data_IF_772020681265
#
_entry.id   IF_772020681265
#
_cell.length_a   1.000
_cell.length_b   1.000
_cell.length_c   1.000
_cell.angle_alpha   90.00
_cell.angle_beta   90.00
_cell.angle_gamma   90.00
#
_symmetry.space_group_name_H-M   'P 1'
#
loop_
_entity.id
_entity.type
_entity.pdbx_description
1 polymer ?
2 polymer ?
3 water ?
#
# COMPACT_ATOMS: atom_id res chain seq x y z
N UNK A 4 -12.44 5.49 -11.06
CA UNK A 4 -13.55 6.40 -11.38
C UNK A 4 -14.94 5.73 -11.34
N UNK A 5 -15.12 4.55 -11.94
CA UNK A 5 -16.43 3.88 -11.87
C UNK A 5 -16.95 3.84 -10.44
N UNK A 6 -18.16 4.34 -10.19
CA UNK A 6 -18.70 4.32 -8.81
C UNK A 6 -18.69 2.95 -8.17
N UNK A 7 -18.85 1.89 -8.96
CA UNK A 7 -18.73 0.55 -8.42
C UNK A 7 -17.34 0.31 -7.85
N UNK A 8 -16.30 0.73 -8.58
CA UNK A 8 -14.93 0.54 -8.11
C UNK A 8 -14.70 1.32 -6.82
N UNK A 9 -15.18 2.57 -6.76
CA UNK A 9 -15.05 3.35 -5.54
C UNK A 9 -15.71 2.65 -4.36
N UNK A 10 -16.92 2.13 -4.57
CA UNK A 10 -17.66 1.48 -3.49
C UNK A 10 -16.92 0.26 -2.96
N UNK A 11 -16.33 -0.53 -3.85
CA UNK A 11 -15.60 -1.72 -3.40
C UNK A 11 -14.29 -1.34 -2.72
N UNK A 12 -13.56 -0.38 -3.29
CA UNK A 12 -12.31 0.05 -2.67
C UNK A 12 -12.58 0.72 -1.33
N UNK A 13 -13.60 1.57 -1.27
CA UNK A 13 -14.00 2.15 0.01
C UNK A 13 -14.38 1.07 1.02
N UNK A 14 -14.99 -0.02 0.55
CA UNK A 14 -15.34 -1.12 1.44
C UNK A 14 -14.09 -1.88 1.88
N UNK A 15 -13.22 -2.22 0.93
CA UNK A 15 -11.97 -2.89 1.27
C UNK A 15 -11.11 -2.03 2.18
N UNK A 16 -11.13 -0.71 1.99
CA UNK A 16 -10.38 0.17 2.88
C UNK A 16 -10.99 0.18 4.27
N UNK A 17 -12.32 0.13 4.36
CA UNK A 17 -12.96 0.13 5.67
C UNK A 17 -12.68 -1.17 6.42
N UNK A 18 -12.59 -2.29 5.70
CA UNK A 18 -12.12 -3.52 6.34
C UNK A 18 -10.66 -3.40 6.74
N UNK A 19 -9.86 -2.69 5.93
CA UNK A 19 -8.45 -2.50 6.25
C UNK A 19 -8.28 -1.68 7.53
N UNK A 20 -9.08 -0.62 7.70
CA UNK A 20 -8.97 0.19 8.90
C UNK A 20 -9.56 -0.53 10.11
N UNK A 21 -10.50 -1.45 9.89
CA UNK A 21 -10.97 -2.29 10.99
C UNK A 21 -9.85 -3.19 11.49
N UNK A 22 -9.21 -3.92 10.58
CA UNK A 22 -8.16 -4.85 10.98
C UNK A 22 -6.99 -4.12 11.62
N UNK A 23 -6.63 -2.94 11.10
CA UNK A 23 -5.50 -2.19 11.63
C UNK A 23 -5.69 -1.89 13.11
N UNK A 24 -6.89 -1.44 13.50
CA UNK A 24 -7.13 -1.15 14.90
C UNK A 24 -7.36 -2.43 15.71
N UNK A 25 -7.90 -3.48 15.08
CA UNK A 25 -7.97 -4.78 15.75
C UNK A 25 -6.59 -5.28 16.13
N UNK A 26 -5.58 -4.93 15.33
CA UNK A 26 -4.20 -5.32 15.59
C UNK A 26 -3.39 -4.22 16.27
N UNK A 27 -3.92 -3.00 16.35
CA UNK A 27 -3.19 -1.91 16.97
C UNK A 27 -2.12 -1.29 16.10
N UNK A 28 -2.27 -1.40 14.78
CA UNK A 28 -1.30 -0.88 13.82
C UNK A 28 -1.79 0.47 13.33
N UNK A 29 -0.89 1.44 13.28
CA UNK A 29 -1.24 2.81 12.90
C UNK A 29 -0.65 3.13 11.54
N UNK A 30 -1.50 3.63 10.64
CA UNK A 30 -1.09 4.05 9.31
C UNK A 30 -1.41 5.53 9.18
N UNK A 31 -0.46 6.29 8.66
CA UNK A 31 -0.66 7.71 8.38
C UNK A 31 -0.29 7.96 6.93
N UNK A 32 -1.30 8.12 6.09
CA UNK A 32 -1.11 8.49 4.69
C UNK A 32 -0.55 9.90 4.64
N UNK A 33 0.78 10.00 4.54
CA UNK A 33 1.44 11.30 4.61
C UNK A 33 0.97 12.23 3.50
N UNK A 34 0.90 11.72 2.28
CA UNK A 34 0.67 12.56 1.11
C UNK A 34 0.07 11.70 0.01
N UNK A 35 -0.85 12.29 -0.76
CA UNK A 35 -1.52 11.58 -1.84
C UNK A 35 -2.10 12.62 -2.78
N UNK A 36 -2.02 12.34 -4.08
CA UNK A 36 -2.75 13.13 -5.05
C UNK A 36 -4.24 13.01 -4.74
N UNK A 37 -4.94 14.12 -4.47
CA UNK A 37 -6.38 14.02 -4.17
C UNK A 37 -7.20 13.46 -5.31
N UNK A 38 -6.71 13.52 -6.55
CA UNK A 38 -7.43 12.91 -7.67
C UNK A 38 -7.47 11.40 -7.55
N UNK A 39 -6.61 10.80 -6.73
CA UNK A 39 -6.54 9.36 -6.55
C UNK A 39 -6.35 9.03 -5.08
N UNK A 40 -7.06 9.75 -4.21
CA UNK A 40 -6.89 9.59 -2.77
C UNK A 40 -7.29 8.19 -2.32
N UNK A 41 -8.52 7.78 -2.63
CA UNK A 41 -9.04 6.51 -2.14
C UNK A 41 -8.20 5.34 -2.63
N UNK A 42 -7.85 5.35 -3.91
CA UNK A 42 -7.02 4.29 -4.48
C UNK A 42 -5.69 4.18 -3.73
N UNK A 43 -4.93 5.27 -3.70
CA UNK A 43 -3.64 5.26 -3.02
C UNK A 43 -3.78 4.95 -1.54
N UNK A 44 -4.78 5.54 -0.88
CA UNK A 44 -4.96 5.30 0.55
C UNK A 44 -5.20 3.82 0.84
N UNK A 45 -5.99 3.15 -0.01
CA UNK A 45 -6.30 1.75 0.24
C UNK A 45 -5.09 0.86 0.03
N UNK A 46 -4.34 1.09 -1.05
CA UNK A 46 -3.12 0.33 -1.29
C UNK A 46 -2.10 0.60 -0.19
N UNK A 47 -1.91 1.88 0.15
CA UNK A 47 -0.91 2.24 1.16
C UNK A 47 -1.27 1.65 2.51
N UNK A 48 -2.56 1.70 2.88
CA UNK A 48 -2.98 1.17 4.17
C UNK A 48 -2.85 -0.35 4.21
N UNK A 49 -3.29 -1.04 3.15
CA UNK A 49 -3.20 -2.49 3.13
C UNK A 49 -1.76 -2.96 3.04
N UNK A 50 -0.96 -2.33 2.17
CA UNK A 50 0.45 -2.70 2.06
C UNK A 50 1.17 -2.51 3.39
N UNK A 51 0.89 -1.41 4.08
CA UNK A 51 1.50 -1.18 5.39
C UNK A 51 1.01 -2.21 6.40
N UNK A 52 -0.31 -2.44 6.44
CA UNK A 52 -0.86 -3.37 7.41
C UNK A 52 -0.33 -4.78 7.18
N UNK A 53 -0.12 -5.16 5.92
CA UNK A 53 0.39 -6.50 5.62
C UNK A 53 1.83 -6.68 6.08
N UNK A 54 2.64 -5.62 6.03
CA UNK A 54 4.02 -5.75 6.50
C UNK A 54 4.06 -5.82 8.02
N UNK A 55 3.13 -5.13 8.69
CA UNK A 55 3.18 -4.99 10.14
C UNK A 55 2.31 -5.99 10.89
N UNK A 56 1.33 -6.61 10.22
CA UNK A 56 0.44 -7.55 10.89
C UNK A 56 1.23 -8.76 11.38
N UNK A 57 0.72 -9.45 12.40
CA UNK A 57 1.35 -10.70 12.81
C UNK A 57 1.32 -11.70 11.67
N UNK A 58 2.33 -12.57 11.58
CA UNK A 58 2.39 -13.50 10.44
C UNK A 58 1.14 -14.34 10.27
N UNK A 59 0.47 -14.71 11.36
CA UNK A 59 -0.74 -15.52 11.24
C UNK A 59 -1.92 -14.72 10.72
N UNK A 60 -1.87 -13.40 10.82
CA UNK A 60 -2.95 -12.53 10.35
C UNK A 60 -2.64 -11.87 9.01
N UNK A 61 -1.50 -12.19 8.40
CA UNK A 61 -1.06 -11.46 7.22
C UNK A 61 -1.78 -11.90 5.95
N UNK A 62 -2.19 -13.16 5.86
CA UNK A 62 -2.87 -13.61 4.65
C UNK A 62 -4.20 -12.90 4.46
N UNK A 63 -4.95 -12.68 5.55
CA UNK A 63 -6.21 -11.96 5.43
C UNK A 63 -5.99 -10.55 4.91
N UNK A 64 -4.94 -9.88 5.39
CA UNK A 64 -4.59 -8.57 4.85
C UNK A 64 -4.11 -8.72 3.41
N UNK A 65 -3.19 -9.66 3.17
CA UNK A 65 -2.72 -9.91 1.81
C UNK A 65 -3.87 -10.29 0.89
N UNK A 66 -4.87 -11.01 1.41
CA UNK A 66 -6.06 -11.29 0.61
C UNK A 66 -6.80 -10.01 0.28
N UNK A 67 -7.00 -9.14 1.28
CA UNK A 67 -7.63 -7.85 1.04
C UNK A 67 -6.87 -7.04 -0.01
N UNK A 68 -5.54 -7.02 0.07
CA UNK A 68 -4.76 -6.25 -0.90
C UNK A 68 -4.89 -6.85 -2.30
N UNK A 69 -4.95 -8.18 -2.40
CA UNK A 69 -5.18 -8.81 -3.70
C UNK A 69 -6.51 -8.39 -4.29
N UNK A 70 -7.58 -8.42 -3.48
CA UNK A 70 -8.88 -7.95 -3.94
C UNK A 70 -8.81 -6.50 -4.39
N UNK A 71 -8.14 -5.65 -3.60
CA UNK A 71 -8.02 -4.24 -3.97
C UNK A 71 -7.31 -4.08 -5.31
N UNK A 72 -6.21 -4.82 -5.51
CA UNK A 72 -5.44 -4.69 -6.74
C UNK A 72 -6.24 -5.16 -7.95
N UNK A 73 -7.02 -6.23 -7.80
CA UNK A 73 -7.85 -6.71 -8.91
C UNK A 73 -8.91 -5.69 -9.29
N UNK A 74 -9.51 -5.03 -8.30
CA UNK A 74 -10.50 -4.00 -8.59
C UNK A 74 -9.84 -2.78 -9.21
N UNK A 75 -8.72 -2.33 -8.63
CA UNK A 75 -8.01 -1.18 -9.19
C UNK A 75 -7.49 -1.45 -10.59
N UNK A 76 -7.31 -2.72 -10.96
CA UNK A 76 -6.86 -3.09 -12.30
C UNK A 76 -7.79 -2.60 -13.40
N UNK A 77 -8.99 -2.13 -13.05
CA UNK A 77 -9.91 -1.55 -14.01
C UNK A 77 -9.72 -0.06 -14.20
N UNK A 78 -9.15 0.63 -13.20
CA UNK A 78 -8.93 2.07 -13.27
C UNK A 78 -7.45 2.43 -13.23
N UNK A 79 -6.56 1.44 -13.16
CA UNK A 79 -5.13 1.68 -13.03
C UNK A 79 -4.42 0.87 -14.10
N UNK A 80 -3.69 1.56 -14.98
CA UNK A 80 -2.93 0.87 -16.02
C UNK A 80 -1.73 0.14 -15.44
N UNK A 81 -0.96 0.83 -14.59
CA UNK A 81 0.17 0.21 -13.91
C UNK A 81 0.27 0.78 -12.51
N UNK A 82 0.79 -0.03 -11.59
CA UNK A 82 0.94 0.36 -10.20
C UNK A 82 2.30 -0.10 -9.70
N UNK A 83 2.99 0.80 -9.00
CA UNK A 83 4.30 0.52 -8.42
C UNK A 83 4.24 0.74 -6.91
N UNK A 84 4.94 -0.12 -6.17
CA UNK A 84 4.97 -0.07 -4.72
C UNK A 84 6.42 -0.18 -4.27
N UNK A 85 6.85 0.76 -3.43
CA UNK A 85 8.19 0.74 -2.85
C UNK A 85 8.07 0.76 -1.34
N UNK A 86 8.72 -0.20 -0.68
CA UNK A 86 8.59 -0.42 0.75
C UNK A 86 9.97 -0.40 1.39
N UNK A 87 10.07 0.28 2.53
CA UNK A 87 11.17 0.09 3.46
C UNK A 87 10.60 -0.50 4.74
N UNK A 88 11.24 -1.54 5.26
CA UNK A 88 10.72 -2.24 6.41
C UNK A 88 11.82 -2.51 7.42
N UNK A 89 11.48 -2.59 8.70
CA UNK A 89 12.47 -3.00 9.71
C UNK A 89 12.99 -4.39 9.41
N UNK A 90 14.16 -4.75 9.94
CA UNK A 90 14.73 -6.07 9.64
C UNK A 90 13.80 -7.24 9.93
N UNK A 91 13.04 -7.19 11.02
CA UNK A 91 12.20 -8.31 11.40
C UNK A 91 10.94 -8.44 10.54
N UNK A 92 10.67 -7.49 9.66
CA UNK A 92 9.47 -7.52 8.82
C UNK A 92 9.83 -7.30 7.36
N UNK A 93 10.89 -7.95 6.89
CA UNK A 93 11.33 -7.81 5.50
C UNK A 93 10.63 -8.79 4.57
N UNK A 94 10.50 -10.06 4.97
CA UNK A 94 9.80 -11.03 4.13
C UNK A 94 8.35 -10.63 3.91
N UNK A 95 7.71 -10.07 4.94
CA UNK A 95 6.34 -9.58 4.79
C UNK A 95 6.26 -8.51 3.71
N UNK A 96 7.23 -7.59 3.70
CA UNK A 96 7.26 -6.57 2.66
C UNK A 96 7.52 -7.18 1.29
N UNK A 97 8.25 -8.30 1.24
CA UNK A 97 8.49 -8.97 -0.03
C UNK A 97 7.21 -9.60 -0.57
N UNK A 98 6.38 -10.17 0.30
CA UNK A 98 5.11 -10.74 -0.15
C UNK A 98 4.18 -9.67 -0.71
N UNK A 99 4.24 -8.45 -0.17
CA UNK A 99 3.45 -7.36 -0.74
C UNK A 99 3.98 -6.99 -2.12
N UNK A 100 5.30 -6.89 -2.25
CA UNK A 100 5.90 -6.55 -3.54
C UNK A 100 5.62 -7.63 -4.58
N UNK A 101 5.67 -8.91 -4.18
CA UNK A 101 5.34 -9.98 -5.11
C UNK A 101 3.88 -9.92 -5.53
N UNK A 102 2.99 -9.61 -4.59
CA UNK A 102 1.56 -9.53 -4.90
C UNK A 102 1.27 -8.39 -5.88
N UNK A 103 1.91 -7.24 -5.68
CA UNK A 103 1.68 -6.13 -6.60
C UNK A 103 2.23 -6.46 -7.98
N UNK A 104 3.42 -7.07 -8.03
CA UNK A 104 4.03 -7.42 -9.31
C UNK A 104 3.21 -8.47 -10.05
N UNK A 105 2.64 -9.43 -9.33
CA UNK A 105 1.73 -10.39 -9.96
C UNK A 105 0.53 -9.68 -10.56
N UNK A 106 -0.01 -8.68 -9.87
CA UNK A 106 -1.18 -7.96 -10.36
C UNK A 106 -0.79 -6.94 -11.43
N UNK A 107 0.25 -6.15 -11.16
CA UNK A 107 0.78 -5.18 -12.11
C UNK A 107 2.29 -5.38 -12.16
N UNK A 108 2.80 -5.86 -13.30
CA UNK A 108 4.25 -5.98 -13.48
C UNK A 108 4.91 -4.65 -13.17
N UNK A 109 5.80 -4.65 -12.17
CA UNK A 109 6.22 -3.42 -11.52
C UNK A 109 6.95 -2.49 -12.48
N UNK A 110 7.90 -3.03 -13.26
CA UNK A 110 8.74 -2.33 -14.24
C UNK A 110 9.71 -1.39 -13.55
N UNK A 111 10.91 -1.20 -14.10
CA UNK A 111 11.97 -0.52 -13.33
C UNK A 111 11.73 0.96 -13.10
N UNK A 112 11.24 1.70 -14.09
CA UNK A 112 11.21 3.16 -13.98
C UNK A 112 10.26 3.62 -12.89
N UNK A 113 8.99 3.21 -12.96
CA UNK A 113 8.03 3.63 -11.95
C UNK A 113 8.31 2.99 -10.60
N UNK A 114 9.08 1.90 -10.57
CA UNK A 114 9.51 1.34 -9.30
C UNK A 114 10.54 2.23 -8.62
N UNK A 115 11.40 2.89 -9.39
CA UNK A 115 12.41 3.78 -8.82
C UNK A 115 11.87 5.18 -8.55
N UNK A 116 10.90 5.64 -9.33
CA UNK A 116 10.24 6.90 -9.00
C UNK A 116 9.48 6.80 -7.69
N UNK A 117 8.97 5.61 -7.36
CA UNK A 117 8.31 5.43 -6.07
C UNK A 117 9.33 5.30 -4.94
N UNK A 118 10.44 4.60 -5.20
CA UNK A 118 11.49 4.49 -4.19
C UNK A 118 12.02 5.86 -3.79
N UNK A 119 12.04 6.81 -4.73
CA UNK A 119 12.46 8.17 -4.39
C UNK A 119 11.49 8.82 -3.42
N UNK A 120 10.19 8.79 -3.73
CA UNK A 120 9.21 9.31 -2.79
C UNK A 120 9.23 8.52 -1.48
N UNK A 121 9.52 7.22 -1.56
CA UNK A 121 9.70 6.44 -0.34
C UNK A 121 10.88 6.96 0.46
N UNK A 122 12.02 7.17 -0.20
CA UNK A 122 13.20 7.68 0.50
C UNK A 122 12.97 9.09 1.04
N UNK A 123 12.14 9.89 0.36
CA UNK A 123 11.82 11.22 0.87
C UNK A 123 11.04 11.13 2.17
N UNK A 124 10.12 10.17 2.28
CA UNK A 124 9.41 9.95 3.53
C UNK A 124 10.28 9.25 4.57
N UNK A 125 11.29 8.50 4.11
CA UNK A 125 12.21 7.84 5.04
C UNK A 125 13.09 8.84 5.77
N UNK A 126 13.32 10.02 5.18
CA UNK A 126 14.13 11.03 5.86
C UNK A 126 13.46 11.50 7.15
N UNK A 127 12.13 11.50 7.19
CA UNK A 127 11.38 11.89 8.38
C UNK A 127 10.82 10.72 9.17
N UNK A 128 10.79 9.52 8.60
CA UNK A 128 10.21 8.38 9.28
C UNK A 128 11.13 7.89 10.41
N UNK A 129 10.55 7.12 11.32
CA UNK A 129 11.29 6.53 12.42
C UNK A 129 12.00 5.25 11.97
N UNK A 130 13.07 4.85 12.66
CA UNK A 130 13.84 3.68 12.20
C UNK A 130 13.06 2.38 12.19
N UNK A 131 11.96 2.28 12.94
CA UNK A 131 11.17 1.06 13.02
C UNK A 131 9.83 1.19 12.30
N UNK A 132 9.66 2.23 11.49
CA UNK A 132 8.43 2.42 10.73
C UNK A 132 8.55 1.81 9.35
N UNK A 133 7.47 1.20 8.89
CA UNK A 133 7.36 0.77 7.51
C UNK A 133 6.93 1.97 6.68
N UNK A 134 7.62 2.20 5.56
CA UNK A 134 7.28 3.27 4.64
C UNK A 134 6.87 2.63 3.32
N UNK A 135 5.69 2.99 2.84
CA UNK A 135 5.17 2.50 1.58
C UNK A 135 4.89 3.69 0.68
N UNK A 136 5.49 3.69 -0.50
CA UNK A 136 5.21 4.67 -1.53
C UNK A 136 4.62 3.96 -2.73
N UNK A 137 3.64 4.59 -3.36
CA UNK A 137 2.88 3.97 -4.44
C UNK A 137 2.77 4.97 -5.59
N UNK A 138 2.97 4.48 -6.81
CA UNK A 138 2.71 5.24 -8.02
C UNK A 138 1.71 4.49 -8.87
N UNK A 139 0.72 5.21 -9.39
CA UNK A 139 -0.28 4.64 -10.29
C UNK A 139 -0.46 5.58 -11.47
N UNK A 140 -0.80 5.00 -12.61
CA UNK A 140 -1.18 5.73 -13.81
C UNK A 140 -2.61 5.33 -14.16
N UNK A 141 -3.56 6.26 -14.18
CA UNK A 141 -4.96 5.89 -14.39
C UNK A 141 -5.23 5.42 -15.81
N UNK A 142 -6.22 4.54 -15.94
CA UNK A 142 -6.64 4.06 -17.26
C UNK A 142 -7.35 5.16 -18.04
N UNK B 2 0.04 13.79 -9.62
CA UNK B 2 1.26 13.04 -9.94
C UNK B 2 1.03 11.54 -10.05
N UNK B 3 -0.11 11.06 -9.56
CA UNK B 3 -0.30 9.63 -9.42
C UNK B 3 0.50 9.01 -8.30
N UNK B 4 1.15 9.83 -7.48
CA UNK B 4 1.99 9.38 -6.38
C UNK B 4 1.26 9.49 -5.05
N UNK B 5 1.70 8.67 -4.10
CA UNK B 5 1.18 8.70 -2.75
C UNK B 5 2.10 7.95 -1.83
N UNK B 6 2.24 8.42 -0.60
CA UNK B 6 3.14 7.80 0.36
C UNK B 6 2.49 7.81 1.73
N UNK B 7 2.74 6.75 2.49
CA UNK B 7 2.33 6.70 3.87
C UNK B 7 3.28 5.81 4.64
N UNK B 8 3.15 5.86 5.96
CA UNK B 8 4.02 5.06 6.81
C UNK B 8 3.21 4.45 7.92
N UNK B 9 3.81 3.47 8.57
CA UNK B 9 3.11 2.69 9.57
C UNK B 9 4.03 2.26 10.68
N UNK B 10 3.45 2.11 11.86
CA UNK B 10 4.16 1.64 13.04
C UNK B 10 3.38 0.49 13.64
N UNK B 11 4.10 -0.49 14.15
CA UNK B 11 3.54 -1.66 14.80
C UNK B 11 3.29 -1.37 16.28
N UNK B 12 2.44 -2.17 16.95
CA UNK B 12 2.23 -2.01 18.40
C UNK B 12 3.52 -2.12 19.20
#
# INVERSE_FOLDING_TARGET
MSGMPPRVRRRVEELLRRARELAEELGIRVEVLEVDPEYELELTAVITLAILAVLAPPERQDEVLELLRETLKTLSEVVESLAVSIWAPPEREEAARRVERLVEEAFNTTPETRERARKLRDEARRDAEPDEVVVAVHLVPKGSHHHHHH
KPGFGVGRGLAPR
#
